data_IF_318546594278
#
_entry.id   IF_318546594278
#
_cell.length_a   1.000
_cell.length_b   1.000
_cell.length_c   1.000
_cell.angle_alpha   90.00
_cell.angle_beta   90.00
_cell.angle_gamma   90.00
#
_symmetry.space_group_name_H-M   'P 1'
#
loop_
_entity.id
_entity.type
_entity.pdbx_description
1 polymer ?
#
# COMPACT_ATOMS: atom_id res chain seq x y z
N UNK A 1 27.70 9.94 -31.08
CA UNK A 1 26.47 10.05 -32.31
C UNK A 1 26.36 11.83 -31.86
N UNK A 2 26.57 12.38 -32.96
CA UNK A 2 26.21 13.82 -32.96
C UNK A 2 24.58 13.83 -32.72
N UNK A 3 24.57 15.22 -32.08
CA UNK A 3 23.14 15.69 -31.56
C UNK A 3 22.06 15.49 -32.91
N UNK A 4 22.56 15.98 -34.17
CA UNK A 4 22.13 16.32 -35.24
C UNK A 4 21.67 14.49 -35.89
N UNK A 5 22.30 13.59 -35.39
CA UNK A 5 22.07 12.16 -36.01
C UNK A 5 21.10 11.97 -35.09
N UNK A 6 20.81 12.29 -34.11
CA UNK A 6 20.00 11.67 -33.22
C UNK A 6 18.48 12.53 -33.67
N UNK A 7 18.63 14.10 -34.07
CA UNK A 7 17.52 15.21 -34.20
C UNK A 7 17.00 13.99 -35.88
N UNK A 8 17.67 13.98 -36.86
CA UNK A 8 17.50 13.39 -38.16
C UNK A 8 16.62 12.02 -37.79
N UNK A 9 17.12 11.02 -36.70
CA UNK A 9 16.36 9.48 -36.50
C UNK A 9 14.85 9.85 -36.32
N UNK A 10 15.26 10.96 -35.19
CA UNK A 10 13.79 10.65 -34.38
C UNK A 10 12.40 11.63 -35.39
N UNK A 11 13.17 12.71 -36.25
CA UNK A 11 12.34 13.10 -37.40
C UNK A 11 11.64 12.12 -38.25
N UNK A 12 12.54 11.76 -38.83
CA UNK A 12 12.48 10.12 -39.58
C UNK A 12 11.60 9.19 -39.19
N UNK A 13 11.68 8.94 -38.02
CA UNK A 13 10.72 7.89 -36.93
C UNK A 13 9.45 8.70 -36.62
N UNK A 14 9.17 10.15 -36.77
CA UNK A 14 7.92 10.37 -36.55
C UNK A 14 6.89 10.87 -37.77
N UNK A 15 7.77 10.36 -39.03
CA UNK A 15 7.38 10.59 -40.59
C UNK A 15 6.81 9.19 -40.70
N UNK A 16 7.91 7.83 -40.06
CA UNK A 16 7.44 7.23 -40.41
C UNK A 16 6.04 6.63 -39.50
N UNK A 17 5.83 6.68 -38.85
CA UNK A 17 4.50 6.74 -37.92
C UNK A 17 3.59 7.68 -38.27
N UNK A 18 3.61 8.29 -38.66
CA UNK A 18 2.37 8.90 -39.24
C UNK A 18 2.18 10.37 -39.01
N UNK A 19 2.77 10.46 -37.56
CA UNK A 19 2.40 11.81 -36.60
C UNK A 19 3.01 12.95 -37.48
N UNK A 20 4.40 13.22 -38.66
CA UNK A 20 4.63 14.40 -38.98
C UNK A 20 4.14 14.28 -40.35
N UNK A 21 3.61 15.42 -41.51
CA UNK A 21 4.03 15.31 -42.62
C UNK A 21 5.45 15.20 -43.21
N UNK A 22 5.74 14.61 -44.02
CA UNK A 22 7.21 14.59 -45.17
C UNK A 22 7.43 15.83 -45.14
N UNK A 23 6.68 16.67 -45.89
CA UNK A 23 7.17 17.73 -46.10
C UNK A 23 7.41 19.18 -45.33
N UNK A 24 6.86 18.61 -44.34
CA UNK A 24 7.57 19.39 -43.05
C UNK A 24 8.70 19.02 -42.20
N UNK A 25 9.37 17.98 -42.74
CA UNK A 25 10.55 17.37 -42.17
C UNK A 25 11.88 18.49 -41.85
N UNK A 26 11.76 19.70 -42.71
CA UNK A 26 12.80 20.76 -42.62
C UNK A 26 12.69 21.69 -41.38
N UNK A 27 11.08 21.89 -41.10
CA UNK A 27 10.27 22.94 -39.89
C UNK A 27 10.53 22.01 -38.59
N UNK A 28 10.43 20.83 -38.91
CA UNK A 28 10.34 20.17 -37.58
C UNK A 28 11.85 19.68 -37.06
N UNK A 29 12.83 19.87 -38.01
CA UNK A 29 14.30 19.40 -37.64
C UNK A 29 14.85 20.87 -36.26
N UNK A 30 14.50 21.91 -36.05
CA UNK A 30 15.02 22.79 -35.23
C UNK A 30 14.28 23.00 -34.47
N UNK A 31 12.71 22.19 -34.11
CA UNK A 31 11.85 22.18 -33.18
C UNK A 31 12.26 20.76 -32.50
N UNK A 32 12.59 19.43 -32.91
CA UNK A 32 12.79 18.03 -32.09
C UNK A 32 14.67 18.45 -31.99
N UNK A 33 15.44 19.42 -33.07
CA UNK A 33 16.69 19.66 -31.89
C UNK A 33 16.35 20.79 -30.75
N UNK A 34 15.58 21.78 -30.68
CA UNK A 34 15.52 22.81 -29.59
C UNK A 34 14.70 21.59 -28.53
N UNK A 35 13.86 20.91 -28.87
CA UNK A 35 13.21 19.84 -27.89
C UNK A 35 14.33 18.80 -27.20
N UNK A 36 15.01 18.42 -27.88
CA UNK A 36 16.24 17.55 -27.76
C UNK A 36 17.34 18.16 -26.68
N UNK A 37 17.81 19.09 -26.94
CA UNK A 37 18.46 20.13 -26.33
C UNK A 37 17.94 20.53 -24.61
N UNK A 38 16.88 21.05 -24.73
CA UNK A 38 16.05 21.32 -23.60
C UNK A 38 15.42 19.72 -23.05
N UNK A 39 15.27 18.85 -23.86
CA UNK A 39 14.89 17.91 -22.97
C UNK A 39 16.42 17.57 -22.14
N UNK A 40 17.26 17.48 -22.52
CA UNK A 40 18.36 16.94 -22.04
C UNK A 40 18.20 18.01 -20.18
N UNK A 41 17.57 17.23 -19.59
CA UNK A 41 18.04 18.17 -17.57
C UNK A 41 18.09 19.20 -17.84
N UNK A 42 16.52 20.16 -17.32
CA UNK A 42 16.81 21.55 -17.15
C UNK A 42 18.11 21.36 -15.93
N UNK A 43 19.09 21.78 -16.11
CA UNK A 43 19.54 21.42 -14.80
C UNK A 43 19.75 21.92 -13.45
N UNK A 44 18.60 21.39 -12.35
CA UNK A 44 18.15 21.79 -11.24
C UNK A 44 19.02 22.43 -10.42
N UNK A 45 19.14 23.76 -10.25
CA UNK A 45 20.32 24.84 -9.93
C UNK A 45 20.78 23.94 -8.21
N UNK A 46 22.08 24.42 -8.40
CA UNK A 46 22.19 23.43 -7.26
C UNK A 46 21.98 24.17 -5.86
N UNK A 47 21.32 25.06 -6.11
CA UNK A 47 20.85 25.75 -4.68
C UNK A 47 19.25 25.29 -4.12
N UNK A 48 18.67 25.09 -5.28
CA UNK A 48 17.25 23.97 -5.19
C UNK A 48 18.02 22.16 -4.66
N UNK A 49 19.07 22.10 -5.41
CA UNK A 49 19.06 20.43 -4.94
C UNK A 49 19.62 20.65 -3.33
N UNK A 50 20.61 21.55 -3.03
CA UNK A 50 21.15 21.48 -1.51
C UNK A 50 19.76 22.18 -0.58
N UNK A 51 18.73 23.25 -0.94
CA UNK A 51 17.60 23.05 -0.24
C UNK A 51 16.76 22.05 0.20
N UNK A 52 16.41 20.99 -0.69
CA UNK A 52 16.23 19.26 -0.96
C UNK A 52 16.51 18.87 0.24
N UNK A 53 18.29 18.63 0.05
CA UNK A 53 18.87 18.39 0.71
C UNK A 53 19.22 18.72 2.13
N UNK A 54 19.13 19.86 2.77
CA UNK A 54 18.60 20.39 3.66
C UNK A 54 17.62 20.20 4.28
N UNK A 55 16.86 20.15 3.50
CA UNK A 55 15.03 19.86 3.95
C UNK A 55 14.74 18.36 4.48
N UNK A 56 15.70 17.17 3.69
CA UNK A 56 15.41 16.17 3.84
C UNK A 56 16.49 15.58 5.35
N UNK A 57 17.64 16.60 5.44
CA UNK A 57 18.45 16.03 6.82
C UNK A 57 18.26 16.99 7.63
N UNK A 58 17.48 18.36 7.49
CA UNK A 58 16.52 18.76 8.39
C UNK A 58 15.50 17.99 9.23
N UNK A 59 14.81 17.34 8.64
CA UNK A 59 13.60 16.26 8.62
C UNK A 59 14.00 15.45 9.74
N UNK A 60 15.53 14.66 8.75
CA UNK A 60 15.29 13.55 10.04
C UNK A 60 16.24 13.65 10.87
N UNK A 61 16.99 14.98 11.34
CA UNK A 61 18.00 15.79 12.67
C UNK A 61 16.09 16.00 13.90
N UNK A 62 15.98 16.69 13.21
CA UNK A 62 13.85 17.06 14.07
C UNK A 62 13.51 15.67 14.60
N UNK A 63 13.74 14.98 13.50
CA UNK A 63 12.57 13.58 14.02
C UNK A 63 13.45 12.85 15.06
N UNK A 64 14.90 12.87 14.93
CA UNK A 64 16.23 11.93 15.71
C UNK A 64 15.88 12.93 16.94
N UNK A 65 16.04 14.05 17.26
CA UNK A 65 16.01 14.80 17.76
C UNK A 65 14.46 15.05 18.82
N UNK A 66 13.57 14.69 18.43
CA UNK A 66 12.57 14.28 18.87
C UNK A 66 12.39 12.64 19.44
N UNK A 67 12.25 11.87 18.95
CA UNK A 67 13.07 10.38 19.30
C UNK A 67 14.01 10.23 20.37
N UNK A 68 14.84 11.08 20.18
CA UNK A 68 16.12 10.56 21.41
C UNK A 68 15.82 12.09 22.24
N UNK A 69 14.73 12.80 22.62
CA UNK A 69 14.01 13.54 23.51
C UNK A 69 13.06 13.05 23.94
N UNK A 70 12.20 12.55 23.69
CA UNK A 70 11.45 11.47 24.22
C UNK A 70 11.74 10.46 25.24
N UNK A 71 12.81 9.74 24.47
CA UNK A 71 13.33 8.51 24.56
C UNK A 71 14.27 9.13 26.17
N UNK A 72 15.03 9.93 26.34
CA UNK A 72 15.60 10.43 27.62
C UNK A 72 14.41 11.00 28.60
N UNK A 73 13.52 11.71 28.10
CA UNK A 73 12.75 12.66 28.97
C UNK A 73 11.15 11.95 29.72
N UNK A 74 10.80 11.11 28.88
CA UNK A 74 9.00 10.54 28.78
C UNK A 74 8.82 9.98 30.33
N UNK A 75 9.98 9.58 31.03
CA UNK A 75 9.36 8.66 31.97
C UNK A 75 9.36 9.64 32.82
N UNK A 76 10.59 10.91 33.18
CA UNK A 76 10.22 12.00 34.29
C UNK A 76 8.98 12.95 33.60
N UNK A 77 8.57 12.69 32.91
CA UNK A 77 7.31 13.57 32.80
C UNK A 77 5.99 13.38 33.24
N UNK A 78 5.52 14.29 33.57
CA UNK A 78 4.27 13.75 34.61
C UNK A 78 3.04 13.32 33.38
N UNK A 79 2.23 12.84 33.75
CA UNK A 79 1.02 12.69 32.86
C UNK A 79 0.20 13.42 32.09
N UNK A 80 0.33 14.84 32.96
CA UNK A 80 -0.65 15.96 32.27
C UNK A 80 0.68 16.58 31.15
N UNK A 81 2.10 16.81 31.60
CA UNK A 81 2.77 17.03 30.42
C UNK A 81 3.01 15.87 29.63
N UNK A 82 2.99 14.27 29.35
CA UNK A 82 2.97 13.86 28.21
C UNK A 82 1.74 14.34 27.51
N UNK A 83 0.72 14.47 28.15
CA UNK A 83 -0.91 14.16 27.44
C UNK A 83 -0.88 15.49 26.58
N UNK A 84 -0.22 16.82 27.36
CA UNK A 84 -0.12 18.38 26.96
C UNK A 84 0.75 18.33 25.62
N UNK A 85 2.02 17.68 25.86
CA UNK A 85 3.34 17.37 24.82
C UNK A 85 2.31 16.88 23.50
N UNK A 86 1.54 16.00 23.71
CA UNK A 86 0.92 15.38 22.30
C UNK A 86 -0.34 15.91 21.63
N UNK A 87 -1.21 16.66 22.79
CA UNK A 87 -2.38 17.27 21.89
C UNK A 87 -1.49 18.42 21.89
N UNK A 88 -0.20 19.34 21.97
CA UNK A 88 -0.02 20.46 21.55
C UNK A 88 0.92 19.72 19.93
N UNK A 89 1.80 18.60 20.02
CA UNK A 89 2.11 18.26 18.70
C UNK A 89 1.07 18.26 17.62
N UNK A 90 -0.01 17.03 18.22
CA UNK A 90 -1.21 17.11 16.92
C UNK A 90 -2.17 18.59 16.68
N UNK A 91 -2.42 19.30 17.61
CA UNK A 91 -2.66 20.42 17.31
C UNK A 91 -2.01 21.61 16.16
N UNK A 92 -0.68 21.46 16.24
CA UNK A 92 0.51 21.75 15.44
C UNK A 92 0.67 21.30 14.24
N UNK A 93 0.49 19.93 14.15
CA UNK A 93 0.57 19.11 12.46
C UNK A 93 -0.78 19.50 11.95
N UNK A 94 -2.09 19.46 12.70
CA UNK A 94 -3.13 19.40 12.14
C UNK A 94 -3.40 21.07 11.30
N UNK A 95 -2.81 22.24 12.16
CA UNK A 95 -2.78 23.45 11.54
C UNK A 95 -2.18 23.34 10.46
N UNK A 96 -0.36 23.35 10.57
CA UNK A 96 0.22 22.86 9.49
C UNK A 96 -0.23 21.78 7.87
N UNK A 97 -1.03 21.07 8.10
CA UNK A 97 -1.95 20.20 7.27
C UNK A 97 -2.90 20.96 6.77
N UNK A 98 -3.36 21.86 7.50
CA UNK A 98 -4.64 22.72 7.35
C UNK A 98 -4.22 24.22 6.61
N UNK A 99 -2.98 24.89 6.94
CA UNK A 99 -2.01 25.48 5.94
C UNK A 99 -2.06 25.25 4.70
N UNK A 100 -1.29 23.92 4.60
CA UNK A 100 -0.66 23.83 3.23
C UNK A 100 -2.04 23.76 2.42
N UNK A 101 -3.47 23.11 2.74
CA UNK A 101 -5.10 22.93 2.09
C UNK A 101 -5.27 24.42 1.71
N UNK A 102 -4.99 25.83 2.88
CA UNK A 102 -5.26 26.61 2.00
C UNK A 102 -4.48 27.79 1.42
N UNK A 103 -3.18 27.39 1.18
CA UNK A 103 -2.52 28.12 -0.03
C UNK A 103 -2.48 27.20 -0.72
N UNK A 104 -3.05 25.47 -1.18
CA UNK A 104 -3.22 25.20 -2.15
C UNK A 104 -4.60 25.63 -3.26
N UNK A 105 -5.41 26.26 -2.32
CA UNK A 105 -7.03 26.66 -2.39
C UNK A 105 -8.37 26.29 -2.21
N UNK A 106 -7.72 25.34 -1.70
CA UNK A 106 -8.79 24.50 -0.35
C UNK A 106 -8.66 22.92 -0.76
N UNK A 107 -9.56 22.09 -0.27
CA UNK A 107 -8.93 20.49 -0.15
C UNK A 107 -9.51 19.87 -1.37
N UNK A 108 -10.94 20.38 -2.33
CA UNK A 108 -10.62 20.33 -3.31
C UNK A 108 -9.40 20.26 -5.12
N UNK A 109 -8.72 21.41 -4.47
CA UNK A 109 -7.73 22.22 -5.47
C UNK A 109 -6.54 21.01 -4.73
N UNK A 110 -6.46 21.15 -3.53
CA UNK A 110 -5.28 19.76 -3.13
C UNK A 110 -5.48 18.24 -3.60
N UNK A 111 -6.80 18.19 -4.31
CA UNK A 111 -6.65 16.33 -4.73
C UNK A 111 -6.14 16.51 -6.28
N UNK A 112 -5.70 17.82 -6.81
CA UNK A 112 -5.44 17.94 -8.08
C UNK A 112 -4.03 17.22 -8.76
N UNK A 113 -3.54 16.62 -9.37
CA UNK A 113 -2.31 15.99 -10.16
C UNK A 113 -1.10 16.93 -9.66
N UNK A 114 -1.51 17.80 -10.07
CA UNK A 114 -0.24 19.35 -9.68
C UNK A 114 0.25 19.40 -8.19
N UNK A 115 -1.00 19.20 -7.42
CA UNK A 115 -0.39 19.24 -6.00
C UNK A 115 -0.36 17.75 -5.12
N UNK A 116 -0.41 16.50 -6.38
CA UNK A 116 0.33 15.86 -5.50
C UNK A 116 1.36 15.20 -4.11
N UNK A 117 2.36 16.91 -4.24
CA UNK A 117 3.54 16.89 -3.35
C UNK A 117 2.56 17.42 -1.75
N UNK A 118 2.33 18.26 -2.20
CA UNK A 118 1.37 19.01 -1.35
C UNK A 118 0.24 18.20 -0.36
N UNK A 119 -0.58 17.17 -1.54
CA UNK A 119 -1.26 16.50 -0.76
C UNK A 119 -0.31 15.21 -0.03
N UNK A 120 0.60 14.44 -0.54
CA UNK A 120 0.83 13.55 0.46
C UNK A 120 1.81 14.42 1.44
N UNK A 121 2.55 15.60 1.78
CA UNK A 121 2.37 16.54 2.83
C UNK A 121 1.22 16.53 3.77
N UNK A 122 -0.03 16.89 3.64
CA UNK A 122 -1.12 16.92 4.48
C UNK A 122 -1.30 16.01 4.69
N UNK A 123 -1.48 14.95 4.07
CA UNK A 123 -1.72 13.90 4.40
C UNK A 123 -0.65 12.45 5.34
N UNK A 124 0.53 12.88 5.71
CA UNK A 124 1.35 13.02 6.37
C UNK A 124 1.30 13.25 7.67
N UNK A 125 0.94 14.65 7.71
CA UNK A 125 1.02 15.55 9.15
C UNK A 125 -0.69 15.13 9.43
N UNK A 126 -1.76 15.08 8.83
CA UNK A 126 -3.06 14.75 9.49
C UNK A 126 -2.72 13.21 10.07
N UNK A 127 -2.12 12.26 9.25
CA UNK A 127 -1.90 10.95 9.99
C UNK A 127 -0.98 11.12 11.08
N UNK A 128 0.12 11.64 11.37
CA UNK A 128 0.48 11.79 12.10
C UNK A 128 -0.48 12.06 13.79
N UNK A 129 -0.87 13.29 13.19
CA UNK A 129 -1.76 14.07 14.39
C UNK A 129 -2.85 13.02 14.79
N UNK A 130 -3.20 12.34 13.89
CA UNK A 130 -4.03 10.89 14.31
C UNK A 130 -3.31 10.55 15.91
N UNK A 131 -2.50 10.00 14.87
CA UNK A 131 -1.43 8.95 16.14
C UNK A 131 -1.06 9.59 17.14
N UNK A 132 -0.91 11.14 17.32
CA UNK A 132 -0.75 11.98 18.69
C UNK A 132 -1.85 11.88 19.24
N UNK A 133 -2.70 12.04 18.56
CA UNK A 133 -4.61 12.32 19.62
C UNK A 133 -4.54 11.04 19.84
N UNK A 134 -4.44 9.62 19.17
CA UNK A 134 -4.96 8.72 19.49
C UNK A 134 -4.10 8.21 21.00
N UNK A 135 -2.64 8.57 20.93
CA UNK A 135 -1.50 8.27 21.69
C UNK A 135 -2.01 9.08 23.20
N UNK A 136 -2.52 10.59 23.28
CA UNK A 136 -2.80 11.18 24.24
C UNK A 136 -3.83 10.71 24.56
N UNK A 137 -4.77 10.00 23.89
CA UNK A 137 -6.41 9.85 24.70
C UNK A 137 -5.92 8.63 25.56
N UNK A 138 -5.17 7.82 24.43
CA UNK A 138 -4.67 6.41 25.60
C UNK A 138 -4.09 7.25 26.71
N UNK A 139 -3.13 7.23 26.53
CA UNK A 139 -2.55 8.21 28.24
C UNK A 139 -3.57 8.82 29.44
N UNK A 140 -4.58 8.96 28.65
CA UNK A 140 -5.02 10.20 29.63
C UNK A 140 -6.20 8.71 29.73
N UNK A 141 -6.99 7.95 29.26
CA UNK A 141 -8.01 7.10 29.80
C UNK A 141 -7.10 6.09 30.30
N UNK A 142 -6.07 5.71 30.21
CA UNK A 142 -5.19 4.59 31.20
C UNK A 142 -5.36 4.96 32.64
N UNK A 143 -5.37 6.66 32.53
CA UNK A 143 -4.97 6.85 34.27
C UNK A 143 -6.35 6.98 35.11
N UNK A 144 -7.53 7.39 34.23
CA UNK A 144 -8.94 7.64 34.85
C UNK A 144 -9.86 6.30 34.36
N UNK A 145 -9.77 5.12 33.74
CA UNK A 145 -10.31 4.56 33.84
C UNK A 145 -9.63 2.99 34.25
N UNK A 146 -10.69 2.23 34.83
CA UNK A 146 -10.06 0.87 35.86
C UNK A 146 -10.22 0.18 34.48
N UNK A 147 -10.56 0.30 33.09
CA UNK A 147 -9.96 -1.14 32.47
C UNK A 147 -8.98 -0.97 31.33
N UNK A 148 -8.41 -0.90 31.39
CA UNK A 148 -7.02 -0.91 30.38
C UNK A 148 -7.51 -1.28 28.89
N UNK A 149 -7.99 -2.09 28.85
CA UNK A 149 -8.04 -2.64 27.12
C UNK A 149 -9.30 -1.76 26.67
N UNK A 150 -10.55 -1.66 27.57
CA UNK A 150 -11.64 -0.39 26.82
C UNK A 150 -10.60 0.63 26.53
N UNK A 151 -9.74 1.17 27.51
CA UNK A 151 -9.06 2.79 27.65
C UNK A 151 -8.44 2.64 26.07
N UNK A 152 -7.47 1.64 25.46
CA UNK A 152 -6.51 1.28 24.56
C UNK A 152 -7.64 0.96 22.81
N UNK A 153 -8.59 0.75 23.18
CA UNK A 153 -9.71 0.14 22.66
C UNK A 153 -9.95 2.04 22.00
N UNK A 154 -10.73 2.50 22.80
CA UNK A 154 -11.05 3.79 22.75
C UNK A 154 -10.14 5.07 22.47
N UNK A 155 -8.83 4.97 22.27
CA UNK A 155 -7.72 5.47 22.37
C UNK A 155 -7.49 5.02 20.71
N UNK A 156 -7.56 4.06 19.92
CA UNK A 156 -7.19 3.24 18.94
C UNK A 156 -8.51 3.78 18.16
N UNK A 157 -9.81 3.66 18.40
CA UNK A 157 -10.95 4.62 17.85
C UNK A 157 -10.95 5.86 17.90
N UNK A 158 -10.24 6.86 18.68
CA UNK A 158 -10.33 8.31 18.30
C UNK A 158 -9.40 8.39 17.93
N UNK A 159 -8.00 7.67 17.35
CA UNK A 159 -6.78 7.61 16.32
C UNK A 159 -7.53 7.02 14.63
N UNK A 160 -8.11 6.05 14.88
CA UNK A 160 -8.98 5.73 13.49
C UNK A 160 -10.10 6.87 13.12
N UNK A 161 -10.94 7.37 14.03
CA UNK A 161 -11.59 8.92 13.66
C UNK A 161 -11.09 9.96 13.47
N UNK A 162 -10.05 9.86 13.63
CA UNK A 162 -9.06 11.36 13.44
C UNK A 162 -8.58 10.93 11.78
N UNK A 163 -8.06 9.98 11.43
CA UNK A 163 -7.32 9.18 10.24
C UNK A 163 -7.77 9.10 9.77
N UNK A 164 -8.91 9.08 9.25
CA UNK A 164 -10.62 8.78 8.68
C UNK A 164 -11.11 10.41 8.15
N UNK A 165 -10.61 11.03 9.31
CA UNK A 165 -11.20 12.60 8.80
C UNK A 165 -9.60 13.17 7.97
N UNK A 166 -8.85 12.66 8.30
CA UNK A 166 -7.42 13.15 7.99
C UNK A 166 -7.50 12.94 6.37
N UNK A 167 -8.17 11.73 5.89
CA UNK A 167 -7.99 10.65 4.81
C UNK A 167 -9.07 11.52 3.74
N UNK A 168 -10.22 11.89 4.51
CA UNK A 168 -11.25 12.64 3.77
C UNK A 168 -10.62 14.32 3.05
N UNK A 169 -9.90 14.50 3.95
CA UNK A 169 -8.58 15.92 3.65
C UNK A 169 -7.98 16.33 2.57
N UNK A 170 -7.02 14.99 2.74
CA UNK A 170 -6.00 14.62 1.88
C UNK A 170 -6.02 12.71 1.43
N UNK A 171 -6.63 12.41 0.36
CA UNK A 171 -6.69 11.00 0.20
C UNK A 171 -5.18 10.94 -0.15
N UNK A 172 -4.78 9.81 0.36
CA UNK A 172 -3.58 9.33 0.02
C UNK A 172 -3.26 7.82 0.99
N UNK A 173 -2.65 6.70 0.06
CA UNK A 173 -2.00 5.73 0.82
C UNK A 173 -1.18 5.58 2.25
N UNK A 174 -1.00 6.66 2.64
CA UNK A 174 -0.61 7.01 4.27
C UNK A 174 -1.52 7.07 4.98
N UNK A 175 -2.72 7.81 4.84
CA UNK A 175 -4.10 7.91 5.88
C UNK A 175 -4.43 6.76 5.49
N UNK A 176 -4.41 5.91 4.05
CA UNK A 176 -5.39 4.53 4.30
C UNK A 176 -4.65 3.70 5.35
N UNK A 177 -3.40 4.02 5.28
CA UNK A 177 -2.26 2.90 5.81
C UNK A 177 -2.82 3.21 7.73
N UNK A 178 -2.55 4.45 8.40
CA UNK A 178 -3.23 4.92 9.13
C UNK A 178 -3.88 4.45 9.65
N UNK A 179 -5.22 4.85 8.62
CA UNK A 179 -6.65 3.91 9.02
C UNK A 179 -6.73 2.70 9.19
N UNK A 180 -5.86 1.96 8.54
CA UNK A 180 -6.01 0.54 8.79
C UNK A 180 -5.29 0.28 9.77
N UNK A 181 -3.92 1.10 10.34
CA UNK A 181 -2.90 0.44 11.25
C UNK A 181 -4.23 1.06 12.81
N UNK A 182 -4.54 2.15 12.69
CA UNK A 182 -5.61 2.38 13.67
C UNK A 182 -6.66 1.04 14.07
N UNK A 183 -7.51 0.92 13.06
CA UNK A 183 -8.43 0.03 13.34
C UNK A 183 -8.05 -1.62 13.54
N UNK A 184 -6.75 -2.02 13.01
CA UNK A 184 -6.13 -3.38 13.55
C UNK A 184 -5.94 -3.19 15.06
N UNK A 185 -5.08 -1.91 15.40
CA UNK A 185 -4.71 -2.03 17.11
C UNK A 185 -6.27 -1.44 18.07
N UNK A 186 -7.34 -1.75 17.26
CA UNK A 186 -8.36 -1.40 18.28
C UNK A 186 -9.04 -3.29 18.26
N UNK A 187 -8.80 -3.55 18.15
CA UNK A 187 -9.16 -4.96 17.92
C UNK A 187 -9.07 -6.22 18.86
N UNK A 188 -7.34 -6.16 19.25
CA UNK A 188 -6.76 -6.78 20.56
C UNK A 188 -7.78 -6.39 22.14
N UNK A 189 -7.55 -4.83 21.78
CA UNK A 189 -8.16 -4.35 23.10
C UNK A 189 -9.67 -4.50 22.98
N UNK A 190 -10.44 -4.58 22.00
CA UNK A 190 -11.65 -4.55 22.24
C UNK A 190 -12.06 -6.10 22.56
N UNK A 191 -11.37 -7.17 22.37
CA UNK A 191 -11.19 -8.42 22.52
C UNK A 191 -11.65 -8.60 24.11
N UNK A 192 -10.06 -7.81 24.72
CA UNK A 192 -9.50 -7.92 26.03
C UNK A 192 -10.67 -7.13 26.58
N UNK A 193 -11.83 -6.24 26.04
CA UNK A 193 -12.34 -5.49 26.89
C UNK A 193 -13.81 -6.25 27.19
N UNK A 194 -13.93 -6.50 26.55
CA UNK A 194 -15.30 -7.95 25.61
C UNK A 194 -14.91 -9.08 26.30
N UNK A 195 -14.04 -10.06 26.21
CA UNK A 195 -14.00 -11.01 26.90
C UNK A 195 -13.33 -11.48 28.11
N UNK A 196 -13.89 -11.66 28.87
CA UNK A 196 -13.08 -12.23 30.69
C UNK A 196 -12.72 -13.94 30.63
N UNK A 197 -12.53 -14.66 28.95
CA UNK A 197 -12.81 -16.20 29.93
C UNK A 197 -11.80 -16.32 28.25
N UNK A 198 -10.80 -16.35 27.73
CA UNK A 198 -10.04 -17.25 27.08
C UNK A 198 -10.12 -17.18 25.84
N UNK A 199 -11.37 -16.86 25.30
CA UNK A 199 -11.58 -16.87 23.87
C UNK A 199 -10.99 -15.55 22.97
N UNK A 200 -9.54 -15.15 23.63
CA UNK A 200 -9.70 -14.07 22.87
C UNK A 200 -8.75 -14.28 21.20
N UNK A 201 -8.07 -14.80 21.78
CA UNK A 201 -6.78 -15.58 20.19
C UNK A 201 -7.55 -15.93 19.06
N UNK A 202 -8.75 -17.16 19.55
CA UNK A 202 -9.41 -17.36 17.94
C UNK A 202 -10.42 -16.30 17.23
N UNK A 203 -10.59 -15.65 18.31
CA UNK A 203 -11.39 -14.48 17.84
C UNK A 203 -10.73 -13.37 17.22
N UNK A 204 -9.37 -12.95 17.67
CA UNK A 204 -8.73 -12.07 16.88
C UNK A 204 -8.23 -12.42 15.80
N UNK A 205 -8.16 -13.47 15.36
CA UNK A 205 -7.63 -13.65 13.84
C UNK A 205 -8.78 -13.88 12.87
N UNK A 206 -9.96 -14.17 13.44
CA UNK A 206 -11.27 -13.58 13.00
C UNK A 206 -11.76 -12.02 12.51
N UNK A 207 -11.43 -11.43 13.41
CA UNK A 207 -11.62 -10.39 13.58
C UNK A 207 -10.74 -9.53 12.71
N UNK A 208 -9.82 -9.86 12.37
CA UNK A 208 -8.31 -9.10 11.75
C UNK A 208 -9.33 -9.36 10.29
N UNK A 209 -9.04 -10.85 9.93
CA UNK A 209 -10.26 -10.79 8.92
C UNK A 209 -11.19 -10.38 8.14
N UNK A 210 -11.86 -10.37 9.38
CA UNK A 210 -13.27 -9.89 9.13
C UNK A 210 -12.84 -8.11 8.44
N UNK A 211 -12.07 -7.61 9.84
CA UNK A 211 -11.63 -6.02 8.93
C UNK A 211 -10.86 -6.00 7.63
N UNK A 212 -10.41 -7.15 6.95
CA UNK A 212 -9.40 -6.94 5.79
C UNK A 212 -11.06 -7.29 4.62
N UNK A 213 -11.65 -8.25 4.81
CA UNK A 213 -12.92 -8.86 3.80
C UNK A 213 -13.88 -6.98 4.12
N UNK A 214 -14.02 -6.59 5.04
CA UNK A 214 -14.60 -5.02 4.77
C UNK A 214 -14.01 -4.00 4.32
N UNK A 215 -12.33 -4.14 4.39
CA UNK A 215 -11.62 -3.16 3.58
C UNK A 215 -11.31 -3.06 2.27
N UNK A 216 -11.45 -4.40 1.73
CA UNK A 216 -11.72 -4.77 0.59
C UNK A 216 -13.02 -4.87 0.06
N UNK A 217 -13.99 -4.80 0.36
CA UNK A 217 -15.29 -4.59 -0.02
C UNK A 217 -15.81 -3.12 -0.35
N UNK A 218 -14.74 -2.53 1.13
CA UNK A 218 -14.89 -0.98 0.48
C UNK A 218 -14.28 -0.31 -0.36
N UNK A 219 -12.99 -1.36 -0.67
CA UNK A 219 -12.63 -0.56 -2.14
C UNK A 219 -12.96 -0.86 -3.04
N UNK A 220 -13.64 -2.44 -3.62
CA UNK A 220 -14.34 -2.24 -4.79
C UNK A 220 -15.95 -1.58 -4.87
N UNK A 221 -16.82 -1.18 -3.89
CA UNK A 221 -17.15 0.07 -3.78
C UNK A 221 -16.55 1.18 -4.33
N UNK A 222 -15.66 1.35 -4.07
CA UNK A 222 -14.66 2.80 -4.67
C UNK A 222 -14.82 4.16 -3.69
N UNK A 223 -14.81 3.45 -2.23
CA UNK A 223 -14.80 3.99 -0.82
C UNK A 223 -13.80 4.93 -0.90
N UNK A 224 -12.50 4.24 -1.71
CA UNK A 224 -10.92 4.08 -1.71
C UNK A 224 -10.43 4.85 -2.91
N UNK A 225 -10.41 6.33 -2.83
CA UNK A 225 -9.45 6.67 -3.90
C UNK A 225 -8.41 6.06 -4.67
N UNK A 226 -7.42 5.43 -3.71
CA UNK A 226 -6.06 4.78 -3.83
C UNK A 226 -6.63 3.12 -4.18
N UNK A 227 -7.01 2.74 -5.09
CA UNK A 227 -7.51 1.51 -5.27
C UNK A 227 -6.40 -0.11 -4.79
N UNK A 228 -5.30 0.47 -5.62
CA UNK A 228 -4.27 0.02 -5.73
C UNK A 228 -3.67 -0.23 -3.92
N UNK A 229 -3.54 0.46 -3.58
CA UNK A 229 -2.76 0.40 -1.55
C UNK A 229 -4.73 0.03 -1.04
N UNK A 230 -5.80 0.28 -1.24
CA UNK A 230 -6.45 -0.43 -0.24
C UNK A 230 -6.90 -1.82 -1.04
N UNK A 231 -6.76 -2.04 -2.44
CA UNK A 231 -6.74 -3.71 -2.30
C UNK A 231 -5.31 -4.81 -1.86
N UNK A 232 -3.85 -3.95 -1.47
CA UNK A 232 -2.48 -4.49 -1.28
C UNK A 232 -3.45 -4.32 0.69
N UNK A 233 -3.69 -3.42 1.12
CA UNK A 233 -3.91 -3.48 3.06
C UNK A 233 -4.90 -4.30 2.96
N UNK A 234 -6.12 -4.46 2.58
CA UNK A 234 -6.93 -5.25 2.97
C UNK A 234 -6.97 -7.00 2.70
N UNK A 235 -6.18 -7.27 0.93
CA UNK A 235 -5.69 -8.40 1.22
C UNK A 235 -4.36 -8.60 1.91
N UNK A 236 -3.45 -8.16 2.84
CA UNK A 236 -2.41 -8.14 3.69
C UNK A 236 -3.18 -8.91 5.35
N UNK A 237 -4.25 -7.95 5.11
CA UNK A 237 -5.38 -7.80 7.06
C UNK A 237 -6.24 -9.20 6.69
N UNK A 238 -6.64 -9.70 5.23
CA UNK A 238 -7.15 -10.86 5.25
C UNK A 238 -6.21 -12.17 5.26
N UNK A 239 -4.93 -11.79 4.93
CA UNK A 239 -4.05 -12.97 4.83
C UNK A 239 -3.37 -13.32 6.07
N UNK A 240 -3.53 -11.97 6.89
CA UNK A 240 -2.46 -12.20 8.17
C UNK A 240 -3.64 -12.69 9.19
N UNK A 241 -5.06 -12.48 9.17
CA UNK A 241 -6.24 -12.76 9.79
C UNK A 241 -6.38 -14.49 10.13
N UNK A 242 -6.29 -14.59 8.25
CA UNK A 242 -6.43 -16.06 8.22
C UNK A 242 -5.47 -16.99 9.43
N UNK A 243 -4.24 -16.24 9.16
CA UNK A 243 -2.95 -16.99 9.57
C UNK A 243 -2.71 -17.02 11.33
N UNK A 244 -3.50 -15.96 12.14
CA UNK A 244 -3.19 -15.57 13.27
C UNK A 244 -3.70 -16.90 14.21
N UNK A 245 -4.62 -17.62 13.91
CA UNK A 245 -5.23 -19.14 14.61
C UNK A 245 -4.54 -19.88 14.62
N UNK A 246 -3.02 -20.16 14.05
CA UNK A 246 -2.44 -21.06 14.01
C UNK A 246 -1.84 -21.19 15.19
N UNK A 247 -1.67 -20.12 16.23
CA UNK A 247 -1.34 -20.60 17.07
C UNK A 247 -1.95 -21.47 18.70
N UNK A 248 -3.33 -21.58 18.21
CA UNK A 248 -3.79 -21.57 19.02
C UNK A 248 -4.04 -23.56 19.00
N UNK A 249 -4.65 -24.33 20.39
CA UNK A 249 -4.37 -25.90 19.90
C UNK A 249 -4.73 -26.65 19.44
N UNK A 250 -5.81 -25.83 17.92
CA UNK A 250 -5.91 -26.71 16.80
C UNK A 250 -5.86 -26.29 15.98
N UNK A 251 -4.47 -25.51 15.42
CA UNK A 251 -3.89 -25.25 13.92
C UNK A 251 -5.03 -25.69 12.48
N UNK A 252 -5.51 -26.41 12.57
CA UNK A 252 -5.96 -27.34 11.21
C UNK A 252 -6.95 -25.99 10.43
N UNK A 253 -7.95 -25.30 11.86
CA UNK A 253 -9.02 -24.21 11.33
C UNK A 253 -7.92 -23.12 10.22
N UNK A 254 -7.06 -22.58 10.99
CA UNK A 254 -6.31 -21.76 10.06
C UNK A 254 -5.51 -21.84 9.11
N UNK A 255 -5.31 -23.10 8.44
CA UNK A 255 -4.99 -23.91 7.20
C UNK A 255 -6.13 -23.65 5.96
N UNK A 256 -7.27 -24.21 6.68
CA UNK A 256 -8.24 -24.01 5.92
C UNK A 256 -8.87 -22.53 5.51
N UNK A 257 -8.57 -22.01 6.85
CA UNK A 257 -9.40 -20.02 6.39
C UNK A 257 -8.05 -19.25 5.77
N UNK A 258 -6.85 -19.75 5.41
CA UNK A 258 -5.95 -19.87 4.71
C UNK A 258 -6.37 -19.62 3.06
N UNK A 259 -6.08 -21.10 3.37
CA UNK A 259 -6.75 -21.73 1.82
C UNK A 259 -7.82 -20.89 1.13
N UNK A 260 -9.32 -20.83 1.77
CA UNK A 260 -10.11 -20.23 1.84
C UNK A 260 -10.08 -18.56 1.54
N UNK A 261 -8.88 -18.38 1.70
CA UNK A 261 -8.54 -16.88 1.71
C UNK A 261 -7.62 -16.78 0.03
N UNK A 262 -7.08 -17.75 0.00
CA UNK A 262 -6.19 -17.99 -1.39
C UNK A 262 -7.21 -17.99 -2.39
N UNK A 263 -8.57 -19.41 -2.43
CA UNK A 263 -9.26 -18.94 -3.62
C UNK A 263 -10.13 -18.06 -3.56
N UNK A 264 -10.24 -17.55 -2.40
CA UNK A 264 -11.33 -16.13 -2.20
C UNK A 264 -10.56 -15.12 -3.49
N UNK A 265 -8.95 -14.88 -3.04
CA UNK A 265 -8.43 -14.20 -3.79
C UNK A 265 -8.22 -14.31 -5.46
N UNK A 266 -8.04 -15.67 -5.84
CA UNK A 266 -8.02 -16.08 -7.20
C UNK A 266 -9.07 -15.64 -7.88
N UNK A 267 -10.50 -16.11 -7.26
CA UNK A 267 -11.75 -15.93 -7.36
C UNK A 267 -12.35 -13.80 -8.22
N UNK A 268 -11.54 -13.32 -6.76
CA UNK A 268 -11.39 -11.80 -7.10
C UNK A 268 -10.63 -11.25 -7.97
N UNK A 269 -9.71 -12.51 -8.54
CA UNK A 269 -8.51 -11.71 -9.41
C UNK A 269 -8.92 -11.98 -10.98
N UNK A 270 -10.20 -13.27 -10.99
CA UNK A 270 -10.72 -13.34 -12.23
C UNK A 270 -12.01 -12.88 -12.81
N UNK A 271 -12.35 -11.93 -11.52
CA UNK A 271 -13.12 -10.84 -11.56
C UNK A 271 -12.66 -9.26 -11.76
N UNK A 272 -11.55 -8.87 -11.31
CA UNK A 272 -11.13 -7.71 -11.49
C UNK A 272 -9.78 -7.56 -11.87
N UNK A 273 -9.24 -8.43 -12.39
CA UNK A 273 -8.35 -8.36 -13.18
C UNK A 273 -6.40 -7.92 -11.89
N UNK A 274 -6.53 -8.02 -10.66
CA UNK A 274 -5.91 -7.12 -10.14
C UNK A 274 -4.69 -8.10 -9.30
N UNK A 275 -3.94 -7.69 -9.63
CA UNK A 275 -2.61 -8.40 -9.46
C UNK A 275 -2.68 -8.80 -7.68
N UNK A 276 -3.00 -7.59 -7.34
CA UNK A 276 -2.61 -7.73 -5.33
C UNK A 276 -3.71 -9.36 -4.98
N UNK A 277 -5.26 -9.20 -5.62
CA UNK A 277 -5.66 -10.83 -5.76
C UNK A 277 -4.96 -12.17 -5.90
N UNK A 278 -4.19 -11.97 -7.04
CA UNK A 278 -3.76 -12.97 -7.55
C UNK A 278 -2.05 -13.40 -6.50
N UNK A 279 -1.48 -12.42 -6.37
CA UNK A 279 -0.40 -12.66 -5.51
C UNK A 279 -0.74 -13.23 -4.08
N UNK A 280 -1.86 -12.47 -3.24
CA UNK A 280 -2.26 -12.92 -1.92
C UNK A 280 -2.72 -14.24 -2.59
N UNK A 281 -3.30 -14.73 -3.18
CA UNK A 281 -4.07 -15.88 -3.95
C UNK A 281 -2.77 -17.12 -3.64
N UNK A 282 -1.81 -16.65 -4.47
CA UNK A 282 -0.41 -17.65 -4.11
C UNK A 282 0.50 -17.82 -2.71
N UNK A 283 0.81 -16.21 -2.38
CA UNK A 283 1.16 -16.59 -1.03
C UNK A 283 0.31 -17.22 -0.15
N UNK A 284 -0.76 -17.32 0.16
CA UNK A 284 -1.54 -17.55 0.87
C UNK A 284 -2.10 -19.65 0.31
N UNK A 285 -1.65 -20.20 -0.82
CA UNK A 285 -1.62 -21.40 -1.18
C UNK A 285 -0.43 -22.23 -0.44
N UNK A 286 0.98 -20.72 -0.97
CA UNK A 286 2.10 -21.66 -0.46
C UNK A 286 2.53 -21.65 0.95
N UNK A 287 1.83 -20.92 1.52
CA UNK A 287 1.95 -20.90 3.02
C UNK A 287 1.09 -21.88 3.77
N UNK A 288 -0.44 -22.28 3.09
CA UNK A 288 -0.92 -22.95 3.66
C UNK A 288 -1.00 -24.46 3.54
N UNK A 289 -0.65 -25.01 2.47
CA UNK A 289 0.10 -25.77 1.59
C UNK A 289 0.78 -26.71 2.29
N UNK A 290 2.47 -26.15 2.36
CA UNK A 290 3.26 -26.99 3.15
C UNK A 290 3.09 -26.79 4.89
N UNK A 291 2.55 -26.12 5.41
CA UNK A 291 2.42 -25.87 7.11
C UNK A 291 1.68 -27.46 7.02
N UNK A 292 0.27 -27.28 6.65
CA UNK A 292 -0.83 -28.62 6.62
C UNK A 292 -0.06 -29.83 6.56
N UNK A 293 0.77 -30.22 5.20
CA UNK A 293 1.65 -31.42 5.14
C UNK A 293 2.59 -31.10 6.31
N UNK A 294 3.32 -29.69 6.63
CA UNK A 294 4.25 -30.42 7.88
C UNK A 294 3.52 -31.25 9.23
N UNK A 295 2.99 -30.37 9.76
CA UNK A 295 2.01 -30.94 10.54
C UNK A 295 1.43 -32.42 10.50
N UNK A 296 0.72 -32.61 9.55
CA UNK A 296 0.29 -33.87 9.00
C UNK A 296 1.65 -35.03 9.08
N UNK A 297 2.28 -34.52 8.15
CA UNK A 297 3.59 -35.50 8.16
C UNK A 297 4.40 -35.89 9.53
N UNK A 298 4.78 -35.07 10.45
CA UNK A 298 5.49 -34.58 11.31
C UNK A 298 6.43 -34.33 11.07
N UNK A 299 6.56 -33.57 9.89
CA UNK A 299 7.99 -33.43 9.32
C UNK A 299 8.41 -34.35 8.34
N UNK A 300 7.85 -35.60 7.75
CA UNK A 300 8.58 -36.45 6.93
C UNK A 300 9.81 -35.89 5.67
N UNK A 301 10.28 -36.22 5.41
CA UNK A 301 11.19 -35.74 4.34
C UNK A 301 10.34 -36.34 2.87
N UNK A 302 9.74 -37.64 2.63
CA UNK A 302 8.43 -37.37 1.60
C UNK A 302 7.84 -36.79 1.28
N UNK A 303 6.89 -36.00 1.94
CA UNK A 303 5.90 -35.34 1.95
C UNK A 303 6.53 -33.79 1.21
N UNK A 304 7.40 -33.48 1.57
CA UNK A 304 7.93 -32.15 0.71
C UNK A 304 8.62 -32.35 -0.44
N UNK A 305 9.06 -34.19 -0.94
CA UNK A 305 9.65 -34.16 -2.00
C UNK A 305 8.50 -34.24 -2.90
N UNK A 306 7.00 -34.95 -2.22
CA UNK A 306 5.90 -34.81 -3.20
C UNK A 306 5.26 -33.70 -3.65
N UNK A 307 5.10 -32.69 -2.60
CA UNK A 307 5.34 -31.61 -2.55
C UNK A 307 5.98 -30.51 -3.77
N UNK A 308 7.15 -30.87 -4.08
CA UNK A 308 7.90 -30.53 -5.04
C UNK A 308 7.98 -31.02 -6.61
N UNK A 309 7.93 -32.03 -6.32
CA UNK A 309 7.56 -33.27 -7.53
C UNK A 309 5.80 -32.32 -8.18
N UNK A 310 4.98 -31.89 -7.38
CA UNK A 310 3.35 -31.47 -7.89
C UNK A 310 4.06 -29.75 -8.44
N UNK A 311 4.65 -29.50 -7.75
CA UNK A 311 5.16 -27.94 -8.18
C UNK A 311 5.95 -28.17 -9.45
N UNK A 312 6.75 -28.51 -9.02
CA UNK A 312 7.65 -28.59 -10.84
C UNK A 312 7.04 -29.25 -11.75
N UNK A 313 5.85 -30.04 -11.86
CA UNK A 313 5.24 -30.35 -12.79
C UNK A 313 4.25 -29.48 -13.24
N UNK A 314 3.62 -29.03 -12.21
CA UNK A 314 2.28 -28.14 -12.76
C UNK A 314 3.23 -26.42 -13.16
N UNK A 315 4.29 -26.04 -12.95
CA UNK A 315 5.41 -25.09 -13.44
C UNK A 315 5.53 -25.42 -15.07
N UNK A 316 5.86 -26.98 -15.23
CA UNK A 316 6.64 -27.82 -16.46
C UNK A 316 4.88 -27.86 -17.51
N UNK A 317 4.12 -27.84 -17.22
CA UNK A 317 2.74 -27.49 -17.81
C UNK A 317 2.35 -26.38 -18.26
N UNK A 318 2.66 -25.12 -16.99
CA UNK A 318 2.31 -24.02 -17.73
C UNK A 318 3.06 -23.04 -18.21
N UNK A 319 4.35 -23.84 -18.08
CA UNK A 319 5.21 -23.14 -19.53
C UNK A 319 4.95 -23.98 -21.01
N UNK A 320 4.70 -24.94 -21.14
CA UNK A 320 4.29 -25.87 -22.26
C UNK A 320 3.12 -25.23 -22.91
N UNK A 321 1.71 -24.87 -21.77
CA UNK A 321 0.91 -24.26 -22.29
C UNK A 321 0.94 -23.08 -23.14
N UNK A 322 2.24 -21.83 -22.28
CA UNK A 322 2.55 -20.92 -23.30
C UNK A 322 3.39 -21.16 -24.20
N UNK A 323 4.15 -21.87 -24.39
CA UNK A 323 4.61 -22.02 -25.44
C UNK A 323 3.62 -22.79 -26.99
N UNK A 324 2.62 -23.09 -26.69
CA UNK A 324 1.73 -23.79 -27.48
C UNK A 324 0.66 -22.36 -27.64
N UNK A 325 0.47 -21.50 -27.11
CA UNK A 325 -0.28 -20.46 -27.25
C UNK A 325 0.24 -18.97 -27.95
N UNK A 326 1.76 -19.12 -28.05
CA UNK A 326 2.62 -18.46 -28.63
C UNK A 326 3.03 -18.58 -30.01
N UNK A 327 2.62 -20.13 -30.49
CA UNK A 327 2.80 -20.95 -31.96
C UNK A 327 1.82 -20.71 -32.36
N UNK A 328 0.61 -20.71 -32.12
CA UNK A 328 -0.59 -20.54 -32.71
C UNK A 328 -1.13 -18.94 -32.88
N UNK A 329 -0.44 -17.86 -32.32
CA UNK A 329 -0.60 -16.66 -32.72
C UNK A 329 0.91 -16.25 -33.61
N UNK A 330 1.64 -16.96 -33.78
CA UNK A 330 2.90 -16.96 -35.36
C UNK A 330 2.00 -17.08 -36.10
N UNK A 331 1.30 -18.34 -36.11
CA UNK A 331 0.79 -19.07 -37.51
C UNK A 331 -0.42 -18.22 -38.09
N UNK A 332 -1.61 -17.41 -36.88
CA UNK A 332 -2.54 -16.37 -37.28
C UNK A 332 -1.79 -15.20 -38.13
N UNK A 333 -0.42 -14.79 -37.73
CA UNK A 333 0.40 -13.84 -38.23
C UNK A 333 0.99 -13.53 -39.25
N UNK A 334 1.10 -15.23 -39.75
CA UNK A 334 1.87 -15.62 -41.08
C UNK A 334 0.71 -16.11 -42.22
N UNK A 335 -0.11 -16.13 -41.61
CA UNK A 335 -1.03 -16.75 -42.62
C UNK A 335 -1.56 -15.61 -44.10
N UNK A 336 -1.60 -16.21 -45.24
CA UNK A 336 -1.47 -15.78 -46.61
C UNK A 336 -1.95 -14.62 -47.10
N UNK A 337 -1.45 -13.69 -47.46
CA UNK A 337 -1.43 -12.40 -47.91
C UNK A 337 -0.96 -13.11 -49.49
N UNK A 338 -1.72 -14.10 -49.79
CA UNK A 338 -1.77 -14.35 -51.50
C UNK A 338 -2.96 -14.69 -51.83
N UNK A 339 -3.56 -13.93 -53.04
CA UNK A 339 -4.41 -14.18 -54.00
C UNK A 339 -5.59 -13.30 -53.71
N UNK A 340 -5.71 -11.81 -53.76
CA UNK A 340 -6.41 -11.03 -54.08
C UNK A 340 -6.38 -10.18 -56.00
N UNK A 341 -5.63 -11.07 -56.18
CA UNK A 341 -5.62 -10.43 -57.96
C UNK A 341 -6.03 -11.67 -59.22
N UNK A 342 -7.17 -11.67 -59.44
CA UNK A 342 -7.40 -11.95 -60.44
C UNK A 342 -8.58 -11.04 -60.64
#
# INVERSE_FOLDING_TARGET
>A
MSTQSTTRAVVTALIEAGLLDPSRAGEADPVVAGALEHGTEVAVPLRRRMAEIAGYVGGAFVVGAAVLFLGTTWTDLSLGQQVGLLLVTALVLVAAGFVVVGTAGGARALRQPEEAVRNRLTSVLLTAAAGCLSFAVGLWLLDVMSNEELAVMLAALAGLAAALLGYLVAPTTVGQLGSAAAAFAAIPSGLGALSSGGLGEAWFGVLVLALGVLWLLAAERGWWRELLSARIIGCGLAFFGAQLPLGAVEPWGAYVLTAAVGVAAFAAYLRTRAWPYLATGVVAVTVAVPEALSDWTSGSLGAAGILLVTGVTLLVAALLGLRLRQEAHEQHRNGPHHHAMT
#
